data_IF_483014647274
#
_entry.id   IF_483014647274
#
_cell.length_a   1.000
_cell.length_b   1.000
_cell.length_c   1.000
_cell.angle_alpha   90.00
_cell.angle_beta   90.00
_cell.angle_gamma   90.00
#
_symmetry.space_group_name_H-M   'P 1'
#
loop_
_entity.id
_entity.type
_entity.pdbx_description
1 polymer ?
#
# COMPACT_ATOMS: atom_id res chain seq x y z
N UNK A 1 2.81 -8.82 0.26
CA UNK A 1 1.83 -8.62 -0.91
C UNK A 1 1.00 -9.47 -1.65
N UNK A 2 1.00 -10.55 -1.98
CA UNK A 2 0.36 -11.44 -2.85
C UNK A 2 -0.81 -11.39 -2.06
N UNK A 3 -1.08 -11.18 -0.59
CA UNK A 3 -2.23 -11.57 0.16
C UNK A 3 -3.35 -10.47 -0.07
N UNK A 4 -2.53 -9.22 -0.47
CA UNK A 4 -3.41 -8.25 -0.67
C UNK A 4 -4.14 -7.78 -1.83
N UNK A 5 -3.10 -8.35 -2.76
CA UNK A 5 -3.68 -8.66 -4.23
C UNK A 5 -4.79 -9.53 -4.65
N UNK A 6 -4.32 -10.60 -3.64
CA UNK A 6 -5.60 -12.13 -3.84
C UNK A 6 -7.02 -10.98 -3.17
N UNK A 7 -6.75 -10.27 -1.74
CA UNK A 7 -8.09 -9.95 -1.48
C UNK A 7 -8.65 -8.84 -2.54
N UNK A 8 -7.92 -8.15 -3.18
CA UNK A 8 -8.01 -7.02 -4.46
C UNK A 8 -8.91 -7.74 -5.63
N UNK A 9 -8.66 -8.44 -5.73
CA UNK A 9 -8.90 -10.07 -6.99
C UNK A 9 -9.97 -10.19 -6.94
N UNK A 10 -10.05 -11.06 -5.44
CA UNK A 10 -11.43 -11.97 -4.82
C UNK A 10 -12.74 -11.00 -5.04
N UNK A 11 -12.44 -9.29 -4.36
CA UNK A 11 -12.95 -8.22 -4.52
C UNK A 11 -13.88 -8.01 -5.83
N UNK A 12 -12.52 -7.74 -6.55
CA UNK A 12 -13.11 -7.17 -8.06
C UNK A 12 -13.75 -8.75 -8.91
N UNK A 13 -13.81 -10.14 -8.73
CA UNK A 13 -14.07 -10.57 -9.11
C UNK A 13 -13.00 -11.01 -10.50
N UNK A 14 -11.93 -10.67 -10.64
CA UNK A 14 -11.02 -10.84 -11.91
C UNK A 14 -10.00 -10.87 -11.12
N UNK A 15 -9.34 -10.96 -12.35
CA UNK A 15 -7.51 -10.98 -12.65
C UNK A 15 -6.96 -9.64 -12.61
N UNK A 16 -5.94 -8.89 -11.66
CA UNK A 16 -5.58 -7.45 -12.02
C UNK A 16 -4.58 -7.62 -12.99
N UNK A 17 -4.48 -6.83 -13.94
CA UNK A 17 -3.39 -6.64 -14.72
C UNK A 17 -1.93 -6.00 -13.37
N UNK A 18 -1.24 -6.90 -13.53
CA UNK A 18 0.21 -6.52 -12.19
C UNK A 18 1.58 -6.12 -12.59
N UNK A 19 1.78 -4.83 -12.69
CA UNK A 19 3.21 -5.07 -12.93
C UNK A 19 4.08 -4.91 -11.70
N UNK A 20 5.01 -5.93 -11.54
CA UNK A 20 5.67 -5.75 -10.51
C UNK A 20 6.98 -4.49 -10.54
N UNK A 21 7.54 -3.63 -9.73
CA UNK A 21 8.70 -3.01 -9.65
C UNK A 21 9.58 -3.32 -8.96
N UNK A 22 10.42 -3.22 -8.98
CA UNK A 22 11.57 -3.10 -7.74
C UNK A 22 12.56 -1.81 -7.41
N UNK A 23 13.07 -1.86 -5.82
CA UNK A 23 13.62 -0.44 -5.68
C UNK A 23 14.10 0.10 -6.29
N UNK A 24 15.16 -0.55 -7.02
CA UNK A 24 16.02 -0.22 -8.58
C UNK A 24 14.96 0.90 -9.20
N UNK A 25 14.21 0.54 -9.88
CA UNK A 25 12.96 0.75 -10.77
C UNK A 25 12.36 2.60 -9.99
N UNK A 26 12.16 1.72 -8.76
CA UNK A 26 11.22 3.09 -7.87
C UNK A 26 12.71 4.22 -7.94
N UNK A 27 13.84 3.95 -7.68
CA UNK A 27 14.77 5.26 -7.51
C UNK A 27 15.21 5.67 -8.41
N UNK A 28 14.91 5.24 -9.94
CA UNK A 28 15.01 5.45 -11.29
C UNK A 28 13.76 6.41 -11.38
N UNK A 29 12.44 6.13 -11.06
CA UNK A 29 11.19 6.81 -11.16
C UNK A 29 11.41 8.05 -10.48
N UNK A 30 11.80 8.23 -9.19
CA UNK A 30 12.13 9.27 -8.21
C UNK A 30 12.43 10.20 -9.10
N UNK A 31 13.86 10.20 -9.36
CA UNK A 31 14.82 11.26 -10.56
C UNK A 31 14.11 11.76 -11.66
N UNK A 32 12.78 10.76 -11.98
CA UNK A 32 12.20 11.59 -12.87
C UNK A 32 11.11 12.30 -12.59
N UNK A 33 10.31 11.80 -11.41
CA UNK A 33 9.36 13.20 -11.38
C UNK A 33 8.77 13.88 -11.24
N UNK A 34 8.64 15.18 -12.08
CA UNK A 34 8.41 16.50 -11.68
C UNK A 34 8.69 16.87 -10.30
N UNK A 35 9.16 17.69 -9.74
CA UNK A 35 9.51 18.51 -8.87
C UNK A 35 8.08 19.54 -7.88
N UNK A 36 7.03 19.57 -9.00
CA UNK A 36 5.76 19.83 -9.52
C UNK A 36 4.55 19.12 -9.00
N UNK A 37 4.89 17.85 -9.37
CA UNK A 37 3.98 16.33 -8.99
C UNK A 37 4.69 15.98 -7.78
N UNK A 38 3.49 16.86 -6.51
CA UNK A 38 3.92 15.98 -5.47
C UNK A 38 3.63 14.44 -4.87
N UNK A 39 2.00 14.65 -5.40
CA UNK A 39 1.40 13.11 -4.92
C UNK A 39 2.30 12.01 -5.85
N UNK A 40 2.69 12.11 -7.37
CA UNK A 40 3.52 11.32 -8.18
C UNK A 40 5.07 11.03 -7.10
N UNK A 41 5.77 12.15 -6.65
CA UNK A 41 6.67 11.78 -5.98
C UNK A 41 6.35 11.51 -4.33
N UNK A 42 5.16 11.61 -3.61
CA UNK A 42 5.13 11.01 -2.61
C UNK A 42 4.94 9.51 -2.89
N UNK A 43 4.16 9.13 -3.97
CA UNK A 43 3.53 7.61 -4.23
C UNK A 43 4.95 6.76 -4.32
N UNK A 44 6.15 7.76 -5.04
CA UNK A 44 7.29 6.75 -5.43
C UNK A 44 8.10 6.40 -3.62
N UNK A 45 8.24 7.58 -3.10
CA UNK A 45 8.76 7.34 -1.55
C UNK A 45 7.98 6.50 -0.74
N UNK A 46 7.02 6.75 -1.15
CA UNK A 46 6.13 5.35 -0.22
C UNK A 46 6.42 3.70 -0.37
N UNK A 47 6.35 3.90 -1.42
CA UNK A 47 6.48 2.47 -2.49
C UNK A 47 8.01 1.83 -2.02
N UNK A 48 9.26 2.83 -1.62
CA UNK A 48 10.49 2.74 -1.80
C UNK A 48 10.21 2.63 0.22
N UNK A 49 9.69 3.02 0.67
CA UNK A 49 9.77 2.74 1.77
C UNK A 49 9.18 1.38 2.55
N UNK A 50 7.93 0.99 1.67
CA UNK A 50 7.69 -0.39 1.75
C UNK A 50 8.30 -1.72 1.14
N UNK A 51 8.89 -1.14 0.48
CA UNK A 51 10.79 -2.38 0.05
C UNK A 51 11.42 -2.39 0.76
N UNK A 52 11.62 -1.34 2.69
CA UNK A 52 12.27 -1.63 3.74
C UNK A 52 11.43 -1.91 4.48
N UNK A 53 11.06 -3.36 4.88
CA UNK A 53 10.46 -4.03 6.42
C UNK A 53 11.86 -3.39 7.49
N UNK A 54 11.61 -2.15 7.84
CA UNK A 54 12.65 -2.44 9.07
C UNK A 54 11.68 -1.59 10.38
N UNK A 55 12.42 -1.36 11.24
CA UNK A 55 11.83 -0.41 12.22
C UNK A 55 12.15 1.05 12.22
N UNK A 56 11.11 1.85 12.81
CA UNK A 56 10.75 3.20 12.34
C UNK A 56 11.39 3.43 10.54
N UNK A 57 11.31 3.00 10.03
CA UNK A 57 11.22 3.25 8.37
C UNK A 57 9.59 2.32 7.89
N UNK A 58 9.87 1.09 7.29
CA UNK A 58 8.47 0.48 7.24
C UNK A 58 7.27 -0.24 8.20
N UNK A 59 7.63 0.08 9.98
CA UNK A 59 6.84 0.24 10.87
C UNK A 59 7.13 0.46 12.03
N UNK A 60 6.31 0.91 13.18
CA UNK A 60 6.76 1.55 14.56
C UNK A 60 6.64 0.45 15.47
N UNK A 61 7.34 0.63 16.67
CA UNK A 61 6.94 -0.33 18.18
C UNK A 61 7.26 0.92 19.17
N UNK A 62 6.02 0.82 19.91
CA UNK A 62 4.78 -0.06 19.53
C UNK A 62 3.61 -0.04 18.90
N UNK A 63 3.33 -0.59 18.24
CA UNK A 63 2.30 -1.05 17.16
C UNK A 63 0.91 -0.04 17.75
N UNK A 64 0.22 0.23 16.99
CA UNK A 64 -1.06 1.19 17.15
C UNK A 64 -2.14 0.25 18.03
N UNK A 65 -2.33 -1.11 17.57
CA UNK A 65 -2.96 -2.45 18.61
C UNK A 65 -2.65 -2.37 19.45
N UNK A 66 -0.95 -2.68 19.75
CA UNK A 66 -0.61 -2.55 21.16
C UNK A 66 -1.28 -1.53 22.53
N UNK A 67 -1.52 -0.09 21.86
CA UNK A 67 -1.35 1.33 22.52
C UNK A 67 -2.69 1.12 22.92
N UNK A 68 -3.46 0.72 21.84
CA UNK A 68 -5.29 0.42 22.07
C UNK A 68 -5.88 -0.59 21.71
N UNK A 69 -5.97 -1.59 22.40
CA UNK A 69 -6.13 -2.98 22.40
C UNK A 69 -7.38 -3.18 22.18
N UNK A 70 -8.49 -2.21 22.73
CA UNK A 70 -9.71 -2.21 22.68
C UNK A 70 -10.49 -1.91 21.48
N UNK A 71 -9.40 -1.58 20.44
CA UNK A 71 -9.74 -0.86 18.96
C UNK A 71 -9.90 -1.56 18.31
N UNK A 72 -10.87 -2.12 17.24
CA UNK A 72 -10.86 -2.93 16.34
C UNK A 72 -10.85 -2.00 15.15
N UNK A 73 -9.54 -2.56 14.65
CA UNK A 73 -9.14 -1.57 13.29
C UNK A 73 -9.88 -2.54 11.99
N UNK A 74 -10.43 -1.70 11.11
CA UNK A 74 -11.51 -2.18 9.86
C UNK A 74 -10.14 -3.02 9.18
N UNK A 75 -10.42 -4.63 8.76
CA UNK A 75 -9.52 -5.36 7.98
C UNK A 75 -9.45 -4.38 6.46
N UNK A 76 -8.23 -4.77 6.02
CA UNK A 76 -8.49 -4.77 4.62
C UNK A 76 -9.31 -5.07 3.57
N UNK A 77 -9.69 -6.52 4.37
CA UNK A 77 -10.63 -7.13 3.61
C UNK A 77 -12.18 -6.18 3.74
N UNK A 78 -12.56 -5.88 4.55
CA UNK A 78 -14.00 -5.14 5.26
C UNK A 78 -14.00 -3.95 4.34
N UNK A 79 -12.98 -3.31 4.81
CA UNK A 79 -12.43 -1.86 3.68
C UNK A 79 -13.24 -2.40 2.61
N UNK A 80 -12.21 -3.35 1.55
CA UNK A 80 -12.27 -3.65 0.25
C UNK A 80 -13.62 -3.81 0.02
N UNK A 81 -14.39 -4.89 0.27
CA UNK A 81 -15.95 -5.04 0.63
C UNK A 81 -17.16 -3.77 0.55
N UNK A 82 -16.43 -3.05 1.51
CA UNK A 82 -17.36 -1.62 1.76
C UNK A 82 -17.26 -0.71 0.93
N UNK A 83 -16.47 -0.65 0.11
CA UNK A 83 -16.11 0.58 -0.71
C UNK A 83 -15.78 0.43 -2.27
N UNK A 84 -15.26 -1.06 -2.55
CA UNK A 84 -14.73 -0.98 -4.03
C UNK A 84 -16.47 -1.39 -4.76
N UNK A 85 -17.32 -2.24 -3.83
CA UNK A 85 -18.68 -2.35 -5.39
C UNK A 85 -19.60 -0.88 -5.19
N UNK A 86 -19.41 -0.34 -4.89
CA UNK A 86 -20.50 1.29 -5.43
C UNK A 86 -19.84 2.32 -5.79
N UNK A 87 -19.00 1.36 -6.65
CA UNK A 87 -18.89 2.18 -8.11
C UNK A 87 -19.06 1.18 -9.02
N UNK A 88 -20.28 1.19 -9.26
CA UNK A 88 -21.81 0.96 -10.38
C UNK A 88 -21.90 2.64 -11.26
#
# INVERSE_FOLDING_TARGET
>A
MGELLAHAEAVAKRKLDVTAVNSEDLKRKLKSVSSDDFMAWLWVELKLAYCRDRLDEGYLEPVVNRLCPEVKPTSVKEYLQSHWMDAD
#
